data_IF_478353348004
#
_entry.id   IF_478353348004
#
_cell.length_a   1.000
_cell.length_b   1.000
_cell.length_c   1.000
_cell.angle_alpha   90.00
_cell.angle_beta   90.00
_cell.angle_gamma   90.00
#
_symmetry.space_group_name_H-M   'P 1'
#
loop_
_entity.id
_entity.type
_entity.pdbx_description
1 polymer ?
#
# COMPACT_ATOMS: atom_id res chain seq x y z
N UNK A 1 -31.78 6.50 9.77
CA UNK A 1 -30.91 5.77 8.84
C UNK A 1 -29.43 5.99 9.34
N UNK A 2 -29.23 4.98 9.89
CA UNK A 2 -27.33 5.24 9.95
C UNK A 2 -27.13 4.87 8.88
N UNK A 3 -26.32 5.71 8.01
CA UNK A 3 -25.36 4.76 7.34
C UNK A 3 -23.98 4.77 7.73
N UNK A 4 -23.72 3.42 7.99
CA UNK A 4 -22.54 3.03 8.52
C UNK A 4 -21.65 3.06 7.29
N UNK A 5 -20.83 3.85 7.45
CA UNK A 5 -20.05 4.22 6.16
C UNK A 5 -18.59 3.03 6.18
N UNK A 6 -19.19 2.42 5.20
CA UNK A 6 -18.04 1.11 4.54
C UNK A 6 -16.93 1.51 4.60
N UNK A 7 -16.01 1.00 5.14
CA UNK A 7 -14.76 1.10 5.32
C UNK A 7 -14.26 0.99 3.93
N UNK A 8 -13.25 1.91 3.10
CA UNK A 8 -13.08 1.15 1.39
C UNK A 8 -11.83 0.28 1.95
N UNK A 9 -11.74 -0.64 0.86
CA UNK A 9 -10.62 -1.48 0.69
C UNK A 9 -8.99 -0.92 1.25
N UNK A 10 -8.90 -0.07 0.61
CA UNK A 10 -7.55 1.12 0.66
C UNK A 10 -7.96 1.33 2.58
N UNK A 11 -9.00 1.97 3.14
CA UNK A 11 -9.06 2.07 4.73
C UNK A 11 -8.30 0.55 5.17
N UNK A 12 -9.11 -0.46 5.00
CA UNK A 12 -9.20 -1.54 5.63
C UNK A 12 -7.38 -1.96 5.78
N UNK A 13 -7.09 -2.07 4.33
CA UNK A 13 -5.45 -2.17 3.61
C UNK A 13 -4.81 -1.69 4.99
N UNK A 14 -4.88 -0.34 4.78
CA UNK A 14 -3.98 0.43 5.57
C UNK A 14 -3.78 0.40 7.19
N UNK A 15 -5.21 0.18 7.70
CA UNK A 15 -5.33 -0.09 8.94
C UNK A 15 -4.37 -1.52 9.17
N UNK A 16 -4.86 -2.74 8.37
CA UNK A 16 -3.46 -3.73 8.54
C UNK A 16 -2.18 -3.29 8.74
N UNK A 17 -2.15 -2.48 7.81
CA UNK A 17 -0.22 -2.21 7.73
C UNK A 17 0.33 -1.85 8.89
N UNK A 18 -0.73 -0.58 9.00
CA UNK A 18 -0.68 0.04 10.38
C UNK A 18 -0.25 -0.53 11.39
N UNK A 19 -1.26 -1.88 12.21
CA UNK A 19 -1.08 -2.63 12.97
C UNK A 19 0.44 -3.75 12.90
N UNK A 20 0.85 -4.00 11.71
CA UNK A 20 1.71 -4.95 10.99
C UNK A 20 3.46 -3.85 11.35
N UNK A 21 4.08 -4.14 12.86
CA UNK A 21 4.92 -3.57 13.04
C UNK A 21 6.40 -3.97 12.23
N UNK A 22 5.86 -5.39 11.80
CA UNK A 22 7.31 -6.28 11.22
C UNK A 22 7.14 -6.42 9.61
N UNK A 23 7.79 -6.86 8.59
CA UNK A 23 7.27 -7.32 7.88
C UNK A 23 6.47 -8.04 7.50
N UNK A 24 5.57 -8.03 5.93
CA UNK A 24 4.56 -8.29 5.70
C UNK A 24 4.59 -8.46 4.15
N UNK A 25 3.54 -9.58 3.47
CA UNK A 25 3.20 -9.62 2.18
C UNK A 25 1.87 -9.18 1.42
N UNK A 26 1.94 -9.35 0.33
CA UNK A 26 0.17 -9.03 0.04
C UNK A 26 -0.57 -9.90 0.33
N UNK A 27 -0.15 -11.07 0.51
CA UNK A 27 -1.16 -12.45 1.01
C UNK A 27 -1.23 -12.40 2.59
N UNK A 28 -0.28 -11.84 3.38
CA UNK A 28 -0.56 -11.52 4.76
C UNK A 28 -1.75 -10.62 4.75
N UNK A 29 -1.61 -9.40 3.79
CA UNK A 29 -2.94 -8.09 3.84
C UNK A 29 -4.27 -9.07 3.04
N UNK A 30 -4.27 -10.04 2.10
CA UNK A 30 -5.14 -11.10 1.67
C UNK A 30 -5.88 -11.47 3.06
N UNK A 31 -5.34 -11.83 3.90
CA UNK A 31 -5.36 -13.23 4.96
C UNK A 31 -6.20 -12.46 5.90
N UNK A 32 -6.51 -10.76 6.14
CA UNK A 32 -6.60 -10.00 7.07
C UNK A 32 -7.49 -9.07 6.59
N UNK A 33 -7.74 -8.95 5.51
CA UNK A 33 -8.82 -8.12 4.98
C UNK A 33 -9.49 -9.43 4.02
N UNK A 34 -11.19 -8.17 3.65
CA UNK A 34 -12.01 -8.69 2.73
C UNK A 34 -11.59 -8.13 1.33
N UNK A 35 -10.66 -6.96 1.00
CA UNK A 35 -9.84 -6.78 0.11
C UNK A 35 -9.21 -7.63 -1.27
N UNK A 36 -9.79 -7.45 -2.59
CA UNK A 36 -8.91 -8.65 -3.20
C UNK A 36 -7.95 -8.28 -3.58
N UNK A 37 -6.71 -9.45 -4.26
CA UNK A 37 -5.95 -9.54 -3.87
C UNK A 37 -5.05 -8.71 -5.29
N UNK A 38 -5.72 -7.74 -6.18
CA UNK A 38 -5.50 -7.11 -7.47
C UNK A 38 -5.47 -5.64 -6.52
N UNK A 39 -6.91 -5.67 -5.36
CA UNK A 39 -6.41 -4.12 -5.02
C UNK A 39 -5.51 -3.88 -3.85
N UNK A 40 -5.10 -4.51 -3.57
CA UNK A 40 -3.73 -4.71 -2.24
C UNK A 40 -2.21 -4.80 -3.17
N UNK A 41 -2.40 -5.47 -4.01
CA UNK A 41 -0.91 -5.53 -4.53
C UNK A 41 -0.91 -4.05 -5.71
N UNK A 42 -1.87 -3.07 -6.24
CA UNK A 42 -2.13 -2.11 -6.25
C UNK A 42 -2.02 -1.26 -5.78
N UNK A 43 -2.45 -0.89 -4.31
CA UNK A 43 -2.26 0.05 -3.38
C UNK A 43 -1.03 0.07 -3.18
N UNK A 44 -0.32 -0.98 -2.15
CA UNK A 44 0.81 -1.39 -2.07
C UNK A 44 2.19 -1.36 -3.07
N UNK A 45 2.03 -1.30 -4.57
CA UNK A 45 2.40 -0.51 -5.19
C UNK A 45 2.79 1.13 -5.28
N UNK A 46 1.51 1.43 -5.16
CA UNK A 46 1.07 3.40 -4.89
C UNK A 46 1.86 3.48 -3.54
N UNK A 47 1.72 2.89 -2.49
CA UNK A 47 2.56 3.28 -1.41
C UNK A 47 4.18 2.74 -1.19
N UNK A 48 4.34 2.20 -1.56
CA UNK A 48 5.92 2.27 -1.97
C UNK A 48 6.72 2.94 -3.23
N UNK A 49 5.71 3.24 -4.07
CA UNK A 49 6.79 4.11 -5.07
C UNK A 49 6.07 5.35 -4.20
N UNK A 50 5.53 5.97 -3.61
CA UNK A 50 5.17 7.10 -2.46
C UNK A 50 6.26 7.14 -1.25
N UNK A 51 6.63 6.05 -1.35
CA UNK A 51 7.97 5.91 0.05
C UNK A 51 7.46 5.60 1.11
N UNK A 52 5.97 5.66 1.37
CA UNK A 52 5.66 4.97 2.51
C UNK A 52 5.88 3.59 2.90
N UNK A 53 5.88 2.63 1.73
CA UNK A 53 6.52 1.57 1.86
C UNK A 53 7.85 0.99 1.33
N UNK A 54 8.85 0.92 2.35
CA UNK A 54 10.35 -0.43 1.81
C UNK A 54 9.65 -2.00 1.33
N UNK A 55 10.36 -1.86 0.04
CA UNK A 55 9.69 -2.63 -0.59
C UNK A 55 11.23 -4.04 -0.94
N UNK A 56 11.23 -5.12 -0.61
CA UNK A 56 12.25 -6.21 -1.37
C UNK A 56 11.76 -7.43 -1.94
N UNK A 57 12.64 -8.08 -2.14
CA UNK A 57 12.56 -9.66 -3.11
C UNK A 57 13.22 -10.21 -1.75
N UNK A 58 12.19 -11.74 -1.49
CA UNK A 58 13.11 -12.50 -0.23
C UNK A 58 12.56 -14.08 -1.37
N UNK A 59 13.60 -14.27 -1.58
CA UNK A 59 13.36 -15.95 -1.54
C UNK A 59 12.53 -16.81 -0.84
N UNK A 60 11.81 -17.66 -2.09
CA UNK A 60 10.68 -18.40 -1.20
C UNK A 60 11.66 -19.66 -0.66
N UNK A 61 10.73 -20.55 0.32
CA UNK A 61 11.07 -20.98 1.04
C UNK A 61 11.61 -22.22 0.47
N UNK A 62 11.29 -22.59 -0.60
CA UNK A 62 11.39 -24.35 -1.27
C UNK A 62 12.53 -23.18 -2.58
N UNK A 63 13.49 -22.36 -1.93
CA UNK A 63 14.32 -21.93 -3.17
C UNK A 63 14.24 -21.34 -4.58
N UNK A 64 12.71 -21.91 -5.16
CA UNK A 64 12.37 -21.50 -6.22
C UNK A 64 11.69 -20.15 -6.67
N UNK A 65 12.33 -18.85 -7.26
CA UNK A 65 11.55 -17.52 -7.30
C UNK A 65 11.70 -16.78 -5.86
N UNK A 66 11.28 -15.56 -6.12
CA UNK A 66 11.08 -14.94 -5.25
C UNK A 66 9.82 -14.12 -4.87
N UNK A 67 9.34 -13.30 -3.78
CA UNK A 67 8.06 -12.55 -3.26
C UNK A 67 8.48 -11.27 -3.20
N UNK A 68 7.69 -10.29 -2.91
CA UNK A 68 7.42 -8.91 -2.84
C UNK A 68 7.29 -9.37 -1.37
N UNK A 69 8.55 -8.84 -0.01
CA UNK A 69 8.05 -8.13 1.17
C UNK A 69 8.14 -6.89 1.60
N UNK A 70 7.14 -6.43 2.47
CA UNK A 70 6.49 -4.97 2.79
C UNK A 70 6.97 -4.77 4.00
N UNK A 71 7.21 -3.31 4.30
CA UNK A 71 7.61 -2.77 5.84
C UNK A 71 7.31 -1.55 5.26
N UNK A 72 6.13 -1.03 6.76
CA UNK A 72 6.09 0.38 6.66
C UNK A 72 7.14 0.80 7.05
N UNK A 73 7.41 1.91 6.64
CA UNK A 73 8.65 3.71 7.07
C UNK A 73 7.92 4.71 6.87
N UNK A 74 7.00 4.83 6.80
CA UNK A 74 5.96 6.38 6.89
C UNK A 74 4.81 5.94 7.11
N UNK A 75 4.66 5.98 9.09
CA UNK A 75 3.40 6.22 9.43
C UNK A 75 2.86 7.47 9.80
N UNK A 76 1.73 8.04 9.19
CA UNK A 76 1.51 9.40 8.76
C UNK A 76 0.10 9.50 9.82
N UNK A 77 -0.65 8.43 9.99
CA UNK A 77 -1.72 8.63 10.96
C UNK A 77 -3.11 7.42 10.81
N UNK A 78 -4.14 7.26 10.88
CA UNK A 78 -5.22 6.48 10.60
C UNK A 78 -6.08 6.80 9.15
N UNK A 79 -5.43 7.96 8.59
CA UNK A 79 -6.43 8.04 7.81
C UNK A 79 -5.27 7.43 6.13
N UNK A 80 -6.13 6.86 5.41
CA UNK A 80 -5.22 6.18 4.27
C UNK A 80 -4.30 7.71 3.52
N UNK A 81 -3.60 7.52 2.85
CA UNK A 81 -3.24 7.89 1.75
C UNK A 81 -4.08 8.08 0.38
N UNK A 82 -4.43 8.58 0.16
CA UNK A 82 -5.45 9.07 -1.31
C UNK A 82 -5.30 9.29 -2.49
N UNK A 83 -4.92 8.09 -3.37
CA UNK A 83 -4.39 8.47 -5.06
C UNK A 83 -5.90 9.35 -5.16
N UNK A 84 -5.38 10.65 -5.98
CA UNK A 84 -6.45 11.30 -6.51
C UNK A 84 -6.57 11.11 -8.00
N UNK A 85 -5.75 11.13 -8.64
CA UNK A 85 -4.68 10.54 -10.03
C UNK A 85 -3.96 9.69 -9.95
N UNK A 86 -3.60 9.69 -11.45
CA UNK A 86 -2.55 8.67 -11.82
C UNK A 86 -1.12 9.00 -11.28
N UNK A 87 -0.74 10.08 -11.25
CA UNK A 87 0.40 10.68 -10.47
C UNK A 87 0.40 11.44 -9.44
N UNK A 88 -0.85 11.62 -8.61
CA UNK A 88 -1.17 11.97 -7.38
C UNK A 88 -1.75 11.40 -6.16
N UNK A 89 -0.84 11.02 -5.15
CA UNK A 89 -1.34 10.62 -4.06
C UNK A 89 -1.37 11.86 -2.85
N UNK A 90 -2.56 11.89 -1.98
CA UNK A 90 -2.40 13.01 -1.20
C UNK A 90 -2.77 12.02 0.33
N UNK A 91 -1.65 12.62 0.72
CA UNK A 91 -2.15 12.57 2.38
C UNK A 91 -2.74 13.29 3.32
N UNK A 92 -4.21 12.53 4.36
CA UNK A 92 -5.09 13.52 4.51
C UNK A 92 -4.29 13.65 6.24
N UNK A 93 -3.48 13.21 6.80
CA UNK A 93 -2.66 12.76 8.46
C UNK A 93 -1.90 14.24 8.24
N UNK A 94 -1.19 14.59 7.02
CA UNK A 94 0.03 15.61 6.97
C UNK A 94 -0.73 17.03 5.65
N UNK A 95 -1.37 16.55 5.08
CA UNK A 95 -1.76 17.51 4.12
C UNK A 95 -0.51 17.88 2.68
N UNK A 96 0.12 16.59 2.91
CA UNK A 96 0.90 16.88 2.13
C UNK A 96 0.37 16.05 0.66
N UNK A 97 0.76 16.40 -0.41
CA UNK A 97 0.90 15.86 -1.72
C UNK A 97 2.45 15.27 -2.01
N UNK A 98 1.86 13.55 -2.80
CA UNK A 98 3.48 13.31 -3.54
C UNK A 98 2.82 12.79 -4.87
N UNK A 99 3.89 13.30 -6.00
CA UNK A 99 3.92 13.21 -7.47
C UNK A 99 4.82 12.21 -7.56
N UNK A 100 4.30 11.15 -8.43
CA UNK A 100 5.06 10.26 -9.23
C UNK A 100 6.57 10.79 -10.04
N UNK A 101 7.68 10.73 -9.60
CA UNK A 101 8.73 10.93 -10.43
C UNK A 101 8.37 10.68 -11.99
N UNK A 102 8.21 11.70 -13.16
CA UNK A 102 8.31 11.92 -14.50
C UNK A 102 8.88 10.79 -14.99
N UNK A 103 10.28 10.51 -14.37
CA UNK A 103 11.23 9.37 -15.05
C UNK A 103 11.05 8.24 -14.68
N UNK A 104 10.05 7.99 -13.82
CA UNK A 104 9.63 6.52 -13.60
C UNK A 104 7.92 6.13 -14.07
N UNK A 105 7.33 7.21 -14.70
CA UNK A 105 6.74 6.86 -15.18
C UNK A 105 6.97 6.55 -16.67
N UNK A 106 7.57 7.39 -17.83
CA UNK A 106 8.23 7.03 -18.82
C UNK A 106 9.06 5.43 -19.06
N UNK A 107 9.34 4.92 -18.27
CA UNK A 107 10.17 3.45 -17.94
C UNK A 107 9.10 2.40 -17.91
N UNK A 108 7.23 2.36 -17.51
CA UNK A 108 6.33 2.18 -17.91
C UNK A 108 5.31 2.33 -18.85
N UNK A 109 5.65 2.66 -20.01
CA UNK A 109 4.80 2.89 -21.15
C UNK A 109 5.78 2.04 -22.45
#
# INVERSE_FOLDING_TARGET
>A
MNKVRMQTDRAKIWKVIRAHKEEFTSADIEMLTDATYVNIKRYLKILADAGYLRKRRKPNLNGKGTHWVYRLVKNTGPKPPVQKDLRFLFDPNTNEYWVEDPETVIRRG
#
